data_IF_773941584780
#
_entry.id   IF_773941584780
#
_cell.length_a   1.000
_cell.length_b   1.000
_cell.length_c   1.000
_cell.angle_alpha   90.00
_cell.angle_beta   90.00
_cell.angle_gamma   90.00
#
_symmetry.space_group_name_H-M   'P 1'
#
loop_
_entity.id
_entity.type
_entity.pdbx_description
1 polymer ?
#
# COMPACT_ATOMS: atom_id res chain seq x y z
N UNK A 1 16.61 2.35 -14.40
CA UNK A 1 17.54 1.30 -14.42
C UNK A 1 18.19 1.45 -15.95
N UNK A 2 17.72 1.73 -17.05
CA UNK A 2 18.31 1.44 -18.51
C UNK A 2 19.66 2.29 -18.63
N UNK A 3 19.48 3.76 -17.75
CA UNK A 3 20.84 3.88 -17.73
C UNK A 3 22.08 3.70 -16.85
N UNK A 4 21.36 3.07 -16.00
CA UNK A 4 22.36 2.27 -15.09
C UNK A 4 22.91 1.23 -16.11
N UNK A 5 22.37 0.01 -16.99
CA UNK A 5 22.76 -0.75 -17.46
C UNK A 5 23.15 -0.36 -18.45
N UNK A 6 23.11 0.32 -19.18
CA UNK A 6 24.04 0.87 -20.49
C UNK A 6 25.24 1.28 -20.04
N UNK A 7 25.50 1.81 -18.81
CA UNK A 7 26.86 2.26 -18.51
C UNK A 7 27.56 1.49 -17.70
N UNK A 8 26.75 0.19 -17.50
CA UNK A 8 28.16 -1.14 -16.89
C UNK A 8 27.86 -2.42 -17.43
N UNK A 9 29.29 -2.61 -17.24
CA UNK A 9 30.25 -3.63 -17.98
C UNK A 9 29.58 -4.79 -17.77
N UNK A 10 29.17 -4.69 -15.95
CA UNK A 10 28.55 -6.13 -16.02
C UNK A 10 27.47 -5.43 -14.21
N UNK A 11 26.06 -5.67 -14.72
CA UNK A 11 25.22 -5.25 -14.32
C UNK A 11 25.03 -6.38 -13.27
N UNK A 12 24.91 -5.83 -11.86
CA UNK A 12 24.70 -7.17 -10.91
C UNK A 12 23.55 -6.69 -10.20
N UNK A 13 22.37 -7.61 -10.83
CA UNK A 13 21.09 -7.79 -9.80
C UNK A 13 20.81 -8.58 -8.17
N UNK A 14 20.86 -7.42 -7.69
CA UNK A 14 20.27 -7.69 -5.95
C UNK A 14 19.56 -9.02 -6.09
N UNK A 15 19.44 -10.46 -6.34
CA UNK A 15 18.15 -11.02 -6.64
C UNK A 15 17.67 -11.58 -5.34
N UNK A 16 18.09 -11.35 -4.19
CA UNK A 16 17.62 -11.70 -2.28
C UNK A 16 16.77 -10.62 -1.90
N UNK A 17 15.57 -10.93 -1.45
CA UNK A 17 14.59 -9.79 -0.92
C UNK A 17 14.44 -10.49 0.84
N UNK A 18 14.83 -9.72 1.93
CA UNK A 18 14.87 -10.21 3.04
C UNK A 18 13.56 -9.35 3.77
N UNK A 19 13.33 -8.36 3.23
CA UNK A 19 12.40 -7.14 3.85
C UNK A 19 11.25 -7.62 3.89
N UNK A 20 10.13 -8.33 3.19
CA UNK A 20 9.10 -8.16 3.08
C UNK A 20 8.60 -9.57 2.96
N UNK A 21 7.08 -9.92 3.24
CA UNK A 21 6.73 -11.24 3.18
C UNK A 21 6.80 -11.78 2.04
N UNK A 22 6.29 -12.99 1.33
CA UNK A 22 5.93 -13.56 0.09
C UNK A 22 4.87 -12.89 -0.42
N UNK A 23 3.92 -12.45 0.06
CA UNK A 23 2.85 -12.53 -0.45
C UNK A 23 3.07 -10.92 -1.05
N UNK A 24 3.63 -9.84 -0.21
CA UNK A 24 3.68 -8.50 -0.73
C UNK A 24 4.42 -8.50 -1.95
N UNK A 25 5.55 -8.98 -2.17
CA UNK A 25 6.36 -8.82 -2.94
C UNK A 25 6.54 -9.83 -4.15
N UNK A 26 5.54 -10.83 -4.32
CA UNK A 26 5.20 -12.01 -5.22
C UNK A 26 4.69 -11.34 -6.42
N UNK A 27 3.66 -10.18 -6.49
CA UNK A 27 3.37 -9.45 -7.64
C UNK A 27 4.15 -8.24 -8.12
N UNK A 28 4.85 -7.96 -7.35
CA UNK A 28 5.95 -7.14 -8.05
C UNK A 28 7.13 -8.00 -8.61
N UNK A 29 7.59 -8.98 -7.85
CA UNK A 29 8.68 -10.01 -8.61
C UNK A 29 7.93 -10.41 -10.06
N UNK A 30 7.11 -10.70 -9.89
CA UNK A 30 6.25 -11.36 -11.16
C UNK A 30 6.21 -10.09 -12.33
N UNK A 31 5.39 -9.07 -11.78
CA UNK A 31 5.37 -8.33 -13.27
C UNK A 31 6.37 -6.85 -13.56
N UNK A 32 7.49 -6.80 -12.69
CA UNK A 32 8.19 -5.56 -13.11
C UNK A 32 9.58 -6.29 -12.71
N UNK A 33 10.07 -7.67 -12.25
CA UNK A 33 11.34 -8.04 -12.46
C UNK A 33 11.09 -9.72 -12.73
N UNK A 34 10.34 -9.75 -13.63
CA UNK A 34 10.25 -11.50 -14.60
C UNK A 34 10.00 -13.04 -13.35
N UNK A 35 10.08 -12.78 -12.32
CA UNK A 35 10.25 -13.77 -11.69
C UNK A 35 11.73 -13.87 -10.72
N UNK A 36 12.62 -13.21 -10.82
CA UNK A 36 14.02 -13.02 -10.27
C UNK A 36 14.33 -12.94 -9.35
N UNK A 37 13.60 -12.00 -8.56
CA UNK A 37 13.94 -11.91 -7.28
C UNK A 37 13.44 -13.25 -6.11
N UNK A 38 14.67 -13.90 -5.37
CA UNK A 38 14.44 -14.77 -4.45
C UNK A 38 13.59 -14.68 -3.02
N UNK A 39 12.94 -14.45 -2.34
CA UNK A 39 12.27 -14.00 -1.32
C UNK A 39 12.67 -14.75 -0.52
N UNK A 40 13.20 -14.78 0.53
CA UNK A 40 14.05 -15.20 1.52
C UNK A 40 13.02 -15.32 2.82
N UNK A 41 12.25 -14.76 3.04
CA UNK A 41 11.60 -14.30 4.70
C UNK A 41 10.53 -15.48 4.24
N UNK A 42 10.26 -16.15 4.93
CA UNK A 42 8.57 -17.33 5.36
C UNK A 42 7.56 -16.32 5.81
N UNK A 43 6.32 -16.74 5.24
CA UNK A 43 5.36 -16.61 5.66
C UNK A 43 4.89 -17.96 6.54
N UNK A 44 4.14 -17.55 7.71
CA UNK A 44 3.52 -19.18 8.82
C UNK A 44 1.91 -19.15 8.09
N UNK A 45 1.63 -18.16 7.24
CA UNK A 45 0.11 -18.05 7.08
C UNK A 45 -0.84 -17.82 8.49
N UNK A 46 -0.39 -16.92 9.83
CA UNK A 46 -0.86 -16.79 10.68
C UNK A 46 -1.87 -15.62 10.86
N UNK A 47 -1.22 -14.72 9.59
CA UNK A 47 -1.97 -13.59 9.91
C UNK A 47 -2.04 -13.26 8.25
N UNK A 48 -3.18 -12.42 7.93
CA UNK A 48 -3.19 -11.86 6.50
C UNK A 48 -2.51 -10.80 6.46
N UNK A 49 -1.95 -10.83 5.50
CA UNK A 49 -0.60 -10.14 4.82
C UNK A 49 -1.09 -8.94 4.14
N UNK A 50 -2.32 -9.62 2.73
CA UNK A 50 -2.73 -8.76 1.96
C UNK A 50 -4.08 -8.61 1.85
N UNK A 51 -4.62 -7.31 2.12
CA UNK A 51 -6.30 -7.10 2.64
C UNK A 51 -6.84 -5.96 1.23
N UNK A 52 -8.06 -5.86 0.48
CA UNK A 52 -8.55 -5.19 -0.07
C UNK A 52 -9.76 -4.41 1.01
N UNK A 53 -10.26 -3.40 1.08
CA UNK A 53 -11.13 -2.62 1.51
C UNK A 53 -11.97 -1.91 0.49
N UNK A 54 -12.79 -2.14 0.10
CA UNK A 54 -13.66 -1.80 -1.03
C UNK A 54 -14.58 -0.67 0.01
N UNK A 55 -14.66 0.65 -0.62
CA UNK A 55 -15.48 1.77 0.20
C UNK A 55 -16.70 2.36 -1.17
N UNK A 56 -17.71 1.16 -1.21
CA UNK A 56 -18.55 1.21 -2.46
C UNK A 56 -19.00 3.02 -2.35
N UNK A 57 -19.58 3.98 -1.52
CA UNK A 57 -20.07 5.04 -1.46
C UNK A 57 -19.19 6.25 -1.35
N UNK A 58 -17.95 5.75 -1.83
CA UNK A 58 -16.38 6.87 -1.68
C UNK A 58 -16.63 7.84 -3.21
N UNK A 59 -16.51 8.80 -3.25
CA UNK A 59 -16.27 9.83 -4.28
C UNK A 59 -15.23 10.21 -4.04
N UNK A 60 -14.83 11.07 -4.82
CA UNK A 60 -13.83 12.17 -5.35
C UNK A 60 -14.33 12.90 -5.35
N UNK A 61 -13.52 14.50 -4.76
CA UNK A 61 -14.04 15.22 -4.91
C UNK A 61 -13.10 16.11 -6.29
N UNK A 62 -13.69 16.75 -7.17
CA UNK A 62 -13.45 17.18 -8.36
C UNK A 62 -11.48 18.51 -8.30
N UNK A 63 -11.91 19.09 -7.17
CA UNK A 63 -11.12 19.99 -7.24
C UNK A 63 -10.16 19.80 -7.02
N UNK A 64 -9.52 18.55 -5.82
CA UNK A 64 -8.75 18.38 -5.21
C UNK A 64 -8.32 16.87 -5.35
N UNK A 65 -9.28 15.54 -5.70
CA UNK A 65 -8.49 14.41 -5.95
C UNK A 65 -8.83 13.65 -4.23
N UNK A 66 -9.23 14.48 -3.34
CA UNK A 66 -9.55 13.82 -2.41
C UNK A 66 -11.05 12.74 -2.28
N UNK A 67 -11.04 11.28 -1.42
CA UNK A 67 -12.26 10.44 -1.22
C UNK A 67 -12.14 10.76 0.35
N UNK A 68 -13.51 11.48 0.64
CA UNK A 68 -13.46 11.54 2.08
C UNK A 68 -13.97 9.80 2.66
N UNK A 69 -14.58 9.65 2.20
CA UNK A 69 -15.36 8.29 2.66
C UNK A 69 -14.06 7.12 2.69
N UNK A 70 -13.39 7.33 1.94
CA UNK A 70 -12.41 6.37 1.54
C UNK A 70 -11.40 6.89 3.20
N UNK A 71 -10.90 7.97 3.24
CA UNK A 71 -10.22 8.50 4.31
C UNK A 71 -10.95 7.97 5.65
N UNK A 72 -11.94 8.34 5.78
CA UNK A 72 -12.83 7.87 7.09
C UNK A 72 -13.11 6.34 7.09
N UNK A 73 -12.82 5.89 6.03
CA UNK A 73 -12.91 4.02 6.46
C UNK A 73 -10.70 3.91 6.79
N UNK A 74 -10.01 4.37 6.17
CA UNK A 74 -8.73 4.20 6.08
C UNK A 74 -8.55 4.15 7.92
N UNK A 75 -8.67 5.45 7.96
CA UNK A 75 -8.30 6.42 9.84
C UNK A 75 -9.13 5.39 10.89
N UNK A 76 -10.47 4.76 10.40
CA UNK A 76 -11.13 4.02 11.63
C UNK A 76 -9.90 2.28 11.58
N UNK A 77 -9.70 2.45 10.33
CA UNK A 77 -8.98 1.14 10.35
C UNK A 77 -7.54 1.24 10.85
N UNK A 78 -6.81 2.09 10.44
CA UNK A 78 -5.56 2.85 11.77
C UNK A 78 -5.72 2.78 12.65
N UNK A 79 -7.06 3.15 13.29
CA UNK A 79 -7.07 3.39 14.95
C UNK A 79 -7.48 2.04 15.51
N UNK A 80 -7.98 0.83 14.77
CA UNK A 80 -8.45 -0.08 15.57
C UNK A 80 -7.35 -0.90 15.80
N UNK A 81 -6.02 -0.74 14.61
CA UNK A 81 -4.38 -1.25 14.37
C UNK A 81 -3.43 -0.92 15.82
N UNK A 82 -3.85 0.35 15.53
CA UNK A 82 -3.06 1.32 16.97
C UNK A 82 -3.22 0.78 18.49
N UNK A 83 -4.88 0.85 18.70
CA UNK A 83 -5.26 -0.15 19.98
C UNK A 83 -5.05 -1.14 20.41
N UNK A 84 -5.38 -2.29 18.59
CA UNK A 84 -5.32 -3.64 19.20
C UNK A 84 -3.39 -3.97 19.49
N UNK A 85 -2.44 -3.04 18.62
CA UNK A 85 -0.92 -3.40 19.08
C UNK A 85 -0.34 -2.58 20.36
N UNK A 86 -1.22 -1.45 20.90
CA UNK A 86 -0.76 -1.10 21.91
C UNK A 86 -1.21 -2.06 23.38
N UNK A 87 -2.11 -3.00 23.08
CA UNK A 87 -2.80 -3.61 23.63
C UNK A 87 -1.72 -5.13 23.84
N UNK A 88 -1.41 -5.85 22.47
CA UNK A 88 -0.18 -6.78 22.47
C UNK A 88 0.88 -6.61 22.70
N UNK A 89 1.68 -5.57 22.05
CA UNK A 89 2.91 -5.15 21.97
C UNK A 89 3.50 -3.75 22.31
N UNK A 90 3.41 -3.51 23.26
CA UNK A 90 3.53 -1.78 24.37
C UNK A 90 4.83 -1.78 24.05
N UNK A 91 5.87 -2.63 24.41
CA UNK A 91 7.21 -2.27 23.96
C UNK A 91 7.50 -2.44 23.04
N UNK A 92 6.94 -2.76 21.64
CA UNK A 92 7.33 -3.38 20.48
C UNK A 92 6.10 -3.02 19.57
N UNK A 93 6.08 -1.81 19.53
CA UNK A 93 4.89 -0.96 18.94
C UNK A 93 5.28 -1.22 16.75
N UNK A 94 4.67 -1.66 16.16
CA UNK A 94 4.76 -2.18 15.23
C UNK A 94 4.59 -0.43 14.14
N UNK A 95 5.54 -0.32 13.46
CA UNK A 95 5.57 0.87 12.50
C UNK A 95 4.49 0.87 11.38
N UNK A 96 3.61 2.20 11.16
CA UNK A 96 2.95 2.40 10.19
C UNK A 96 3.18 2.98 9.09
N UNK A 97 2.82 2.73 7.82
CA UNK A 97 3.18 4.02 6.75
C UNK A 97 1.38 3.93 6.14
N UNK A 98 1.12 5.19 5.60
CA UNK A 98 -0.04 5.36 5.14
C UNK A 98 0.40 6.05 3.55
N UNK A 99 0.31 5.77 2.51
CA UNK A 99 0.20 6.04 1.32
C UNK A 99 -0.75 6.64 0.36
N UNK A 100 -0.81 7.50 -0.14
CA UNK A 100 -1.50 7.90 -1.45
C UNK A 100 -1.23 8.48 -2.52
N UNK A 101 -0.87 7.77 -3.95
CA UNK A 101 -0.45 8.76 -4.55
C UNK A 101 -0.98 9.86 -4.64
N UNK A 102 -1.96 10.56 -4.52
CA UNK A 102 -2.46 12.13 -4.68
C UNK A 102 -2.16 12.72 -3.71
N UNK A 103 -1.59 14.20 -3.24
CA UNK A 103 -0.98 15.16 -3.11
C UNK A 103 -2.17 15.39 -1.72
N UNK A 104 -3.87 16.02 -2.41
CA UNK A 104 -4.59 16.05 -1.55
C UNK A 104 -5.20 14.81 -0.48
N UNK A 105 -5.45 14.11 -1.42
CA UNK A 105 -5.62 12.99 -0.28
C UNK A 105 -4.39 12.69 0.66
N UNK A 106 -2.97 13.02 0.44
CA UNK A 106 -2.18 13.15 1.40
C UNK A 106 -2.37 14.30 2.85
N UNK A 107 -2.70 14.84 2.12
CA UNK A 107 -2.85 16.00 3.05
C UNK A 107 -4.38 16.45 4.01
N UNK A 108 -5.13 15.54 3.11
CA UNK A 108 -6.34 15.50 4.02
C UNK A 108 -6.69 14.41 4.98
N UNK A 109 -5.53 13.42 5.06
CA UNK A 109 -5.26 12.11 5.69
C UNK A 109 -4.53 12.74 6.92
N UNK A 110 -3.10 13.56 6.77
CA UNK A 110 -2.59 14.06 7.99
C UNK A 110 -3.70 14.39 9.24
N UNK A 111 -4.41 15.90 8.19
CA UNK A 111 -5.84 16.34 9.02
C UNK A 111 -6.61 15.54 9.95
N UNK A 112 -7.12 14.36 8.81
CA UNK A 112 -7.90 13.32 9.83
C UNK A 112 -7.22 12.36 10.47
N UNK A 113 -5.92 11.85 10.61
CA UNK A 113 -5.44 10.93 11.41
C UNK A 113 -4.84 12.12 12.83
N UNK A 114 -4.62 13.22 12.61
CA UNK A 114 -3.93 14.04 13.74
C UNK A 114 -5.65 14.36 14.85
N UNK A 115 -6.68 14.55 13.92
CA UNK A 115 -7.87 14.25 15.34
C UNK A 115 -7.92 13.13 15.98
N UNK A 116 -7.67 12.00 15.77
CA UNK A 116 -8.00 10.82 16.16
C UNK A 116 -6.87 10.15 16.81
N UNK A 117 -5.85 10.27 16.37
CA UNK A 117 -4.28 9.73 17.54
C UNK A 117 -3.37 11.03 18.06
N UNK A 118 -3.16 11.01 19.45
CA UNK A 118 -2.44 12.10 19.51
C UNK A 118 -0.74 11.83 18.91
N UNK A 119 -0.11 13.23 19.42
CA UNK A 119 1.17 13.23 18.83
C UNK A 119 1.81 11.87 19.55
N UNK A 120 2.30 11.91 20.33
CA UNK A 120 2.85 10.43 21.07
C UNK A 120 2.36 8.65 20.29
N UNK A 121 1.58 8.93 20.57
CA UNK A 121 1.01 7.51 19.33
C UNK A 121 1.86 7.71 17.64
N UNK A 122 1.64 9.14 17.34
CA UNK A 122 2.02 8.90 16.13
C UNK A 122 3.33 8.68 15.99
N UNK A 123 4.47 9.05 16.88
CA UNK A 123 5.75 8.73 17.19
C UNK A 123 6.17 7.75 17.20
N UNK A 124 5.31 6.97 18.51
CA UNK A 124 5.68 5.78 18.83
C UNK A 124 5.52 4.72 18.06
N UNK A 125 4.16 4.90 16.86
CA UNK A 125 4.13 3.62 15.86
C UNK A 125 4.92 4.28 14.97
N UNK A 126 5.91 5.24 14.96
CA UNK A 126 6.10 5.73 13.57
C UNK A 126 6.07 6.04 12.69
N UNK A 127 4.37 6.65 13.09
CA UNK A 127 3.63 6.79 11.08
C UNK A 127 4.12 7.92 10.47
N UNK A 128 4.14 7.65 9.17
CA UNK A 128 4.58 8.55 8.12
C UNK A 128 3.55 8.45 6.92
N UNK A 129 3.17 9.75 6.93
CA UNK A 129 2.14 9.70 5.63
C UNK A 129 2.88 10.76 4.61
N UNK A 130 2.85 9.81 3.39
CA UNK A 130 2.99 10.47 2.35
C UNK A 130 2.21 9.88 0.78
N UNK A 131 3.26 10.63 -0.52
CA UNK A 131 3.20 9.90 -1.65
C UNK A 131 4.10 8.90 -1.72
N UNK A 132 4.14 7.66 -2.65
CA UNK A 132 5.21 6.80 -2.51
C UNK A 132 6.59 7.63 -3.09
N UNK A 133 6.86 8.88 -3.40
CA UNK A 133 7.94 9.52 -3.61
C UNK A 133 8.82 9.51 -2.03
N UNK A 134 7.64 9.93 -0.55
CA UNK A 134 7.66 10.35 0.50
C UNK A 134 8.43 8.84 1.08
N UNK A 135 8.09 7.76 0.93
CA UNK A 135 8.46 6.49 1.08
C UNK A 135 9.48 5.78 0.00
N UNK A 136 10.42 6.32 -0.12
CA UNK A 136 11.63 6.33 -1.26
C UNK A 136 12.70 5.56 -0.43
N UNK A 137 12.75 4.99 -0.57
CA UNK A 137 14.25 4.10 0.73
C UNK A 137 13.72 4.00 1.82
N UNK A 138 12.38 4.03 2.39
CA UNK A 138 12.21 3.98 3.63
C UNK A 138 10.77 2.50 3.28
N UNK A 139 10.43 2.29 4.83
CA UNK A 139 9.89 0.98 4.59
C UNK A 139 8.75 1.19 6.36
N UNK A 140 7.71 0.15 6.12
CA UNK A 140 7.27 0.38 7.34
C UNK A 140 6.66 -1.45 7.82
N UNK A 141 6.15 -1.76 9.17
CA UNK A 141 5.43 -2.58 9.27
C UNK A 141 4.30 -3.08 8.63
N UNK A 142 3.46 -2.06 8.64
CA UNK A 142 2.40 -2.17 8.45
C UNK A 142 2.11 -1.07 7.44
N UNK A 143 1.32 -1.33 6.03
CA UNK A 143 1.27 0.24 4.96
C UNK A 143 -0.42 0.14 4.60
N UNK A 144 -0.88 1.33 4.74
CA UNK A 144 -2.24 1.23 4.53
C UNK A 144 -2.13 2.29 3.22
N UNK A 145 -3.33 1.52 2.00
CA UNK A 145 -2.82 2.45 0.36
C UNK A 145 -4.09 3.21 0.52
N UNK A 146 -4.76 4.53 0.66
CA UNK A 146 -5.37 5.03 0.08
C UNK A 146 -5.21 5.35 -1.82
N UNK A 147 -6.21 4.68 -2.59
CA UNK A 147 -5.94 5.19 -3.77
C UNK A 147 -6.71 6.08 -4.22
N UNK A 148 -7.85 6.61 -3.44
CA UNK A 148 -8.40 7.58 -4.06
C UNK A 148 -9.29 7.75 -5.77
N UNK A 149 -9.26 6.59 -5.90
CA UNK A 149 -10.27 6.02 -7.10
C UNK A 149 -11.55 5.39 -7.00
N UNK A 150 -12.67 6.04 -8.12
CA UNK A 150 -13.84 5.73 -7.49
C UNK A 150 -15.09 6.02 -8.79
N UNK A 151 -15.91 5.32 -8.79
CA UNK A 151 -16.87 5.71 -9.83
C UNK A 151 -17.13 7.13 -10.60
N UNK A 152 -16.75 8.35 -10.00
CA UNK A 152 -16.81 9.49 -10.62
C UNK A 152 -15.00 9.99 -10.93
N UNK A 153 -14.03 9.56 -11.06
CA UNK A 153 -12.69 9.76 -10.92
C UNK A 153 -12.77 9.84 -12.19
N UNK A 154 -11.63 10.90 -12.74
CA UNK A 154 -11.28 11.27 -14.23
C UNK A 154 -9.99 10.10 -14.86
N UNK A 155 -10.15 9.74 -16.05
CA UNK A 155 -9.96 8.77 -16.63
C UNK A 155 -8.32 9.16 -16.38
N UNK A 156 -8.01 10.37 -16.06
CA UNK A 156 -6.31 10.77 -16.17
C UNK A 156 -6.16 10.22 -15.08
N UNK A 157 -6.75 10.08 -14.21
CA UNK A 157 -6.35 9.72 -12.46
C UNK A 157 -5.67 8.50 -12.12
N UNK A 158 -6.68 7.61 -13.48
CA UNK A 158 -5.93 5.87 -13.40
C UNK A 158 -4.93 6.07 -14.11
N UNK A 159 -4.74 6.84 -15.32
CA UNK A 159 -3.07 6.79 -15.94
C UNK A 159 -2.31 7.14 -15.17
N UNK A 160 -2.60 8.05 -13.92
CA UNK A 160 -1.59 8.40 -12.81
C UNK A 160 -1.38 7.77 -11.65
N UNK A 161 -2.38 6.62 -11.56
CA UNK A 161 -2.32 5.37 -10.68
C UNK A 161 -1.67 4.45 -11.36
N UNK A 162 -1.22 4.30 -13.08
CA UNK A 162 -0.94 3.02 -13.32
C UNK A 162 0.60 3.46 -13.60
N UNK A 163 1.38 4.27 -13.54
CA UNK A 163 2.79 4.34 -13.90
C UNK A 163 3.42 2.96 -13.28
N UNK A 164 4.26 2.37 -13.90
CA UNK A 164 5.19 1.58 -13.16
C UNK A 164 5.55 1.80 -11.79
N UNK A 165 6.67 2.74 -12.38
CA UNK A 165 7.62 3.03 -11.21
C UNK A 165 7.15 3.74 -9.57
N UNK A 166 6.05 4.60 -9.69
CA UNK A 166 5.41 4.49 -8.60
C UNK A 166 4.54 3.80 -7.82
N UNK A 167 3.84 2.86 -8.59
CA UNK A 167 3.00 1.69 -8.11
C UNK A 167 4.03 1.20 -7.77
N UNK A 168 5.20 0.16 -8.08
CA UNK A 168 5.97 -0.51 -8.06
C UNK A 168 6.16 -0.07 -5.94
N UNK A 169 6.53 1.10 -5.62
CA UNK A 169 7.58 1.66 -5.06
C UNK A 169 5.94 1.88 -3.67
N UNK A 170 5.12 1.95 -3.92
CA UNK A 170 3.80 2.21 -2.89
C UNK A 170 3.31 0.33 -2.36
N UNK A 171 3.77 -0.48 -3.35
CA UNK A 171 3.07 -1.97 -3.16
C UNK A 171 4.22 -2.87 -2.56
N UNK A 172 5.78 -1.90 -2.15
CA UNK A 172 6.70 -2.76 -1.72
C UNK A 172 7.16 -2.07 -0.22
N UNK A 173 6.34 -1.29 0.24
CA UNK A 173 6.79 -0.81 1.04
C UNK A 173 6.46 -1.40 2.62
N UNK A 174 6.08 -2.43 2.55
CA UNK A 174 5.20 -3.19 3.55
C UNK A 174 6.16 -4.59 3.91
N UNK A 175 6.49 -4.26 5.34
CA UNK A 175 7.60 -6.21 5.75
C UNK A 175 5.92 -6.50 6.03
N UNK A 176 4.93 -6.75 6.68
CA UNK A 176 4.61 -7.74 7.10
C UNK A 176 2.91 -7.92 6.78
N UNK A 177 2.54 -6.34 6.60
CA UNK A 177 1.29 -6.50 6.07
C UNK A 177 0.60 -5.37 5.27
N UNK A 178 -0.22 -5.33 3.61
CA UNK A 178 -0.96 -4.63 3.49
C UNK A 178 -1.96 -4.30 3.12
N UNK A 179 -2.78 -3.05 3.41
CA UNK A 179 -4.16 -2.68 3.12
C UNK A 179 -4.56 -2.12 2.42
N UNK A 180 -5.20 -2.80 1.28
CA UNK A 180 -5.75 -1.45 0.18
C UNK A 180 -7.25 -0.90 0.00
N UNK A 181 -7.12 0.74 0.14
CA UNK A 181 -8.73 0.92 0.09
C UNK A 181 -8.88 1.82 -1.14
N UNK A 182 -10.43 1.44 -1.56
CA UNK A 182 -10.48 1.70 -2.54
C UNK A 182 -12.08 1.89 -2.90
N UNK A 183 -12.59 2.67 -3.79
CA UNK A 183 -13.54 2.84 -3.49
C UNK A 183 -14.64 2.85 -5.33
N UNK A 184 -13.76 1.50 -5.62
CA UNK A 184 -14.47 1.20 -6.70
C UNK A 184 -14.58 -0.05 -7.16
N UNK A 185 -15.09 -0.91 -7.10
CA UNK A 185 -14.73 -2.68 -7.36
C UNK A 185 -13.16 -2.97 -8.25
N UNK A 186 -12.48 -3.39 -7.56
CA UNK A 186 -11.37 -3.68 -8.55
C UNK A 186 -12.00 -4.88 -9.87
N UNK A 187 -12.87 -5.64 -10.25
CA UNK A 187 -13.60 -5.92 -11.28
C UNK A 187 -13.79 -5.53 -12.12
N UNK A 188 -14.56 -4.17 -11.71
CA UNK A 188 -14.95 -2.99 -13.11
C UNK A 188 -14.00 -1.76 -13.03
N UNK A 189 -12.78 -2.00 -12.65
CA UNK A 189 -11.27 -1.36 -12.91
C UNK A 189 -11.38 -1.71 -14.75
N UNK A 190 -10.65 -0.49 -15.35
CA UNK A 190 -10.25 -1.02 -16.59
C UNK A 190 -9.35 -1.94 -16.87
N UNK A 191 -8.85 -2.35 -17.53
CA UNK A 191 -7.33 -3.33 -17.70
C UNK A 191 -6.74 -2.81 -17.20
N UNK A 192 -5.34 -3.19 -16.52
CA UNK A 192 -3.86 -2.57 -16.19
C UNK A 192 -3.10 -3.12 -15.17
N UNK A 193 -2.27 -2.44 -14.70
CA UNK A 193 -2.10 -2.90 -13.27
C UNK A 193 -2.10 -2.63 -12.02
N UNK A 194 -2.90 -1.97 -11.81
CA UNK A 194 -4.09 -1.61 -10.67
C UNK A 194 -5.10 -2.87 -10.35
N UNK A 195 -5.82 -2.95 -11.79
CA UNK A 195 -6.91 -3.94 -12.04
C UNK A 195 -6.23 -5.39 -11.38
N UNK A 196 -4.72 -5.64 -11.83
CA UNK A 196 -4.05 -6.84 -12.09
C UNK A 196 -3.50 -7.20 -10.28
N UNK A 197 -3.39 -5.92 -9.78
CA UNK A 197 -3.16 -6.30 -8.57
C UNK A 197 -4.07 -6.42 -7.41
N UNK A 198 -4.74 -5.77 -7.52
CA UNK A 198 -5.72 -5.63 -6.53
C UNK A 198 -6.42 -7.24 -7.16
N UNK A 199 -6.21 -7.74 -8.15
CA UNK A 199 -7.18 -8.79 -8.46
C UNK A 199 -6.59 -10.03 -7.58
N UNK A 200 -4.97 -9.74 -8.00
CA UNK A 200 -3.65 -10.65 -7.44
C UNK A 200 -4.07 -10.43 -5.51
N UNK A 201 -4.50 -9.46 -4.98
CA UNK A 201 -4.87 -9.43 -3.91
C UNK A 201 -5.78 -10.20 -3.00
N UNK A 202 -7.39 -10.70 -4.11
CA UNK A 202 -8.59 -10.74 -4.09
C UNK A 202 -8.14 -12.62 -3.94
N UNK A 203 -7.27 -12.92 -5.26
CA UNK A 203 -7.01 -14.33 -5.27
C UNK A 203 -6.04 -14.92 -3.37
N UNK A 204 -4.99 -14.02 -3.47
CA UNK A 204 -4.58 -14.34 -1.91
C UNK A 204 -5.61 -14.47 -0.45
N UNK A 205 -6.82 -13.41 -0.84
CA UNK A 205 -7.58 -13.27 0.34
C UNK A 205 -8.70 -14.36 0.65
N UNK A 206 -8.78 -14.82 -0.76
CA UNK A 206 -9.39 -16.06 -1.06
C UNK A 206 -9.30 -17.22 -0.51
N UNK A 207 -7.72 -17.82 -0.87
CA UNK A 207 -6.72 -18.63 -0.78
C UNK A 207 -6.65 -18.78 0.92
N UNK A 208 -6.54 -17.26 1.57
CA UNK A 208 -6.16 -17.35 3.05
C UNK A 208 -7.38 -17.79 3.91
N UNK A 209 -8.23 -17.08 3.26
CA UNK A 209 -10.39 -17.61 4.16
C UNK A 209 -10.13 -19.42 4.07
N UNK A 210 -9.56 -20.55 3.52
CA UNK A 210 -9.59 -21.19 2.80
C UNK A 210 -8.67 -22.18 3.80
N UNK A 211 -7.59 -21.73 4.49
CA UNK A 211 -6.51 -21.84 5.51
C UNK A 211 -6.84 -22.62 6.26
#
# INVERSE_FOLDING_TARGET
FDLANYYSMHPVLLDEHFRSLPPIINYSNKEFYGGRIKVMRRNDNSKKVLETVVVPDGKVDFDATRNLPEIEALVKRLHEIVIEDERKNPDNPVSIGIISPFRAQVEQLKISVSKVLSEHMMEKHQIEIGTAHTFQGDERDIILISWAYANNSFPQSLIFLQKPNLFNVAITRARYQMINFISKDPRELPEGILRSYLGFVEEYENRFALS
#
